data_IF_452748027348
#
_entry.id   IF_452748027348
#
_cell.length_a   1.000
_cell.length_b   1.000
_cell.length_c   1.000
_cell.angle_alpha   90.00
_cell.angle_beta   90.00
_cell.angle_gamma   90.00
#
_symmetry.space_group_name_H-M   'P 1'
#
loop_
_entity.id
_entity.type
_entity.pdbx_description
1 polymer ?
#
# COMPACT_ATOMS: atom_id res chain seq x y z
N UNK A 1 1.78 10.66 7.84
CA UNK A 1 2.40 11.80 6.54
C UNK A 1 1.27 11.56 5.56
N UNK A 2 0.80 12.66 5.11
CA UNK A 2 -0.17 12.46 3.67
C UNK A 2 0.79 12.19 2.57
N UNK A 3 0.16 11.33 2.10
CA UNK A 3 0.87 11.96 0.17
C UNK A 3 0.25 12.71 -0.39
N UNK A 4 0.80 13.68 -1.30
CA UNK A 4 0.29 14.78 -1.94
C UNK A 4 0.70 14.58 -3.79
N UNK A 5 -0.32 13.95 -4.52
CA UNK A 5 -0.23 14.05 -6.11
C UNK A 5 0.67 15.30 -6.52
N UNK A 6 1.93 15.00 -6.96
CA UNK A 6 2.40 15.96 -7.27
C UNK A 6 1.81 17.13 -8.28
N UNK A 7 1.52 16.40 -9.50
CA UNK A 7 0.85 16.80 -10.56
C UNK A 7 -0.51 17.19 -10.94
N UNK A 8 -1.57 16.85 -9.60
CA UNK A 8 -2.63 17.61 -8.99
C UNK A 8 -2.49 18.72 -8.45
N UNK A 9 -1.58 18.69 -7.44
CA UNK A 9 -0.82 19.99 -6.82
C UNK A 9 -0.65 20.76 -7.65
N UNK A 10 0.05 20.32 -8.80
CA UNK A 10 0.89 22.09 -9.94
C UNK A 10 -0.18 22.24 -10.58
N UNK A 11 -1.30 21.62 -10.87
CA UNK A 11 -2.37 22.50 -11.76
C UNK A 11 -3.19 23.01 -10.98
N UNK A 12 -3.62 22.75 -9.45
CA UNK A 12 -4.00 23.54 -9.05
C UNK A 12 -3.32 25.11 -8.36
N UNK A 13 -2.62 25.11 -8.21
CA UNK A 13 -0.86 26.08 -8.06
C UNK A 13 -0.85 27.17 -9.30
N UNK A 14 -0.93 26.00 -10.38
CA UNK A 14 -1.10 27.29 -11.69
C UNK A 14 -2.57 27.63 -11.83
N UNK A 15 -3.29 27.32 -11.63
CA UNK A 15 -5.29 27.36 -12.09
C UNK A 15 -5.21 29.00 -10.83
N UNK A 16 -5.05 28.26 -9.34
CA UNK A 16 -5.25 29.83 -8.36
C UNK A 16 -4.05 30.94 -8.93
N UNK A 17 -2.64 31.22 -9.16
CA UNK A 17 -2.10 31.93 -9.98
C UNK A 17 -2.81 32.55 -11.10
N UNK A 18 -3.70 32.22 -12.00
CA UNK A 18 -4.08 32.24 -13.18
C UNK A 18 -4.96 33.31 -12.99
N UNK A 19 -6.10 32.89 -11.42
CA UNK A 19 -7.48 33.41 -11.11
C UNK A 19 -7.12 34.85 -9.75
N UNK A 20 -5.75 34.94 -9.26
CA UNK A 20 -5.91 35.61 -8.20
C UNK A 20 -5.28 36.65 -8.66
N UNK A 21 -4.14 37.05 -9.56
CA UNK A 21 -3.54 38.10 -10.82
C UNK A 21 -2.77 38.87 -9.89
N UNK A 22 -2.03 38.13 -8.72
CA UNK A 22 -0.98 38.98 -7.74
C UNK A 22 0.51 37.76 -8.04
N UNK A 23 1.13 38.04 -8.42
CA UNK A 23 2.32 37.99 -8.96
C UNK A 23 3.75 38.55 -7.52
N UNK A 24 3.07 37.51 -6.62
CA UNK A 24 4.61 37.50 -5.11
C UNK A 24 5.33 36.44 -5.65
N UNK A 25 5.44 35.06 -5.28
CA UNK A 25 6.18 34.08 -5.12
C UNK A 25 5.62 32.65 -5.96
N UNK A 26 5.38 32.68 -7.32
CA UNK A 26 4.49 31.30 -7.55
C UNK A 26 5.27 30.33 -7.95
N UNK A 27 7.15 31.15 -8.93
CA UNK A 27 7.73 30.46 -8.97
C UNK A 27 8.54 29.97 -7.99
N UNK A 28 9.00 30.26 -6.61
CA UNK A 28 9.85 29.76 -5.84
C UNK A 28 8.58 28.60 -5.40
N UNK A 29 7.39 28.52 -5.26
CA UNK A 29 6.55 27.18 -4.77
C UNK A 29 6.92 26.41 -5.44
N UNK A 30 6.34 26.36 -7.12
CA UNK A 30 6.75 25.45 -8.25
C UNK A 30 8.25 24.94 -8.10
N UNK A 31 9.16 25.52 -7.81
CA UNK A 31 10.63 25.58 -8.21
C UNK A 31 10.53 24.20 -6.52
N UNK A 32 9.97 24.77 -5.53
CA UNK A 32 10.04 23.53 -4.34
C UNK A 32 9.23 22.54 -4.32
N UNK A 33 8.28 22.44 -5.43
CA UNK A 33 7.17 21.21 -5.72
C UNK A 33 8.31 20.53 -6.31
N UNK A 34 8.86 20.86 -7.77
CA UNK A 34 10.06 20.15 -8.62
C UNK A 34 11.11 19.74 -8.31
N UNK A 35 11.40 20.10 -7.12
CA UNK A 35 12.76 19.86 -6.46
C UNK A 35 12.71 19.10 -5.35
N UNK A 36 11.39 18.92 -4.78
CA UNK A 36 11.80 18.14 -3.50
C UNK A 36 11.66 16.79 -3.95
N UNK A 37 12.32 16.27 -2.86
CA UNK A 37 12.22 14.79 -3.55
C UNK A 37 11.43 13.92 -3.05
N UNK A 38 11.29 12.83 -4.16
CA UNK A 38 10.28 12.07 -4.38
C UNK A 38 10.27 11.42 -3.29
N UNK A 39 9.40 10.92 -2.37
CA UNK A 39 9.15 9.89 -1.80
C UNK A 39 8.87 8.48 -2.53
N UNK A 40 9.68 7.64 -2.52
CA UNK A 40 9.47 5.97 -3.15
C UNK A 40 8.18 5.43 -2.14
N UNK A 41 6.85 5.35 -2.45
CA UNK A 41 6.21 4.64 -1.72
C UNK A 41 5.04 4.13 -2.60
N UNK A 42 4.64 3.01 -2.92
CA UNK A 42 3.74 2.47 -3.23
C UNK A 42 2.35 2.23 -2.80
N UNK A 43 1.68 2.47 -3.75
CA UNK A 43 0.13 2.08 -3.16
C UNK A 43 0.07 0.61 -2.19
N UNK A 44 -0.73 1.10 -1.22
CA UNK A 44 -0.78 0.19 -0.02
C UNK A 44 -2.13 -1.02 -0.61
N UNK A 45 -1.66 -2.30 -1.12
CA UNK A 45 -2.35 -3.55 -1.93
C UNK A 45 -3.15 -3.96 -0.73
N UNK A 46 -4.83 -3.77 -0.82
CA UNK A 46 -5.50 -4.14 -0.23
C UNK A 46 -5.63 -5.94 -0.16
N UNK A 47 -5.48 -6.77 0.15
CA UNK A 47 -5.68 -8.44 0.34
C UNK A 47 -6.54 -8.91 1.63
N UNK A 48 -7.28 -10.13 1.44
CA UNK A 48 -7.96 -11.16 2.05
C UNK A 48 -6.99 -12.48 2.58
N UNK A 49 -7.25 -12.67 3.86
CA UNK A 49 -7.17 -14.35 4.17
C UNK A 49 -8.16 -14.82 4.00
N UNK A 50 -7.75 -15.68 2.66
CA UNK A 50 -8.37 -17.01 2.55
C UNK A 50 -8.21 -18.21 3.35
N UNK A 51 -8.98 -19.17 3.54
CA UNK A 51 -8.77 -21.07 3.96
C UNK A 51 -8.30 -21.59 3.30
N UNK A 52 -7.37 -21.99 2.62
CA UNK A 52 -6.84 -23.00 1.34
C UNK A 52 -6.06 -24.21 2.49
N UNK A 53 -6.51 -25.21 1.67
CA UNK A 53 -5.72 -26.55 2.37
C UNK A 53 -4.21 -26.66 1.51
N UNK A 54 -3.30 -26.90 2.41
CA UNK A 54 -2.07 -27.02 2.01
C UNK A 54 -1.27 -28.41 1.91
N UNK A 55 -0.16 -29.10 1.45
CA UNK A 55 0.90 -29.76 1.78
C UNK A 55 1.60 -29.11 1.25
N UNK A 56 2.51 -28.70 2.58
CA UNK A 56 3.85 -28.13 2.96
C UNK A 56 4.91 -28.91 3.48
N UNK A 57 5.81 -28.85 2.42
CA UNK A 57 7.23 -29.92 2.93
C UNK A 57 7.95 -28.95 3.41
N UNK A 58 8.97 -29.47 4.63
CA UNK A 58 9.77 -28.45 5.41
C UNK A 58 10.36 -29.72 6.55
N UNK A 59 11.42 -29.64 6.12
CA UNK A 59 12.65 -30.16 6.62
C UNK A 59 12.03 -31.39 7.24
N UNK A 60 12.55 -32.36 5.79
CA UNK A 60 11.24 -33.78 6.21
C UNK A 60 10.41 -33.67 7.04
N UNK A 61 9.11 -33.08 7.00
CA UNK A 61 8.11 -33.28 7.33
C UNK A 61 7.51 -32.51 6.40
N UNK A 62 6.07 -33.14 6.28
CA UNK A 62 4.82 -32.68 5.55
C UNK A 62 3.47 -32.18 6.44
N UNK A 63 3.23 -30.78 6.55
CA UNK A 63 2.45 -30.35 7.19
C UNK A 63 1.14 -30.42 6.28
N UNK A 64 -0.04 -30.99 6.15
CA UNK A 64 -1.25 -31.22 5.61
C UNK A 64 -2.24 -30.38 6.90
N UNK A 65 -2.63 -29.27 5.93
CA UNK A 65 -3.96 -28.51 7.03
C UNK A 65 -4.55 -27.44 6.07
N UNK A 66 -4.95 -26.73 6.58
CA UNK A 66 -5.73 -25.33 6.06
C UNK A 66 -5.21 -24.50 6.88
N UNK A 67 -4.93 -23.50 6.13
CA UNK A 67 -3.94 -22.07 6.37
C UNK A 67 -4.83 -21.19 5.90
N UNK A 68 -4.57 -19.82 6.57
CA UNK A 68 -4.66 -18.73 5.99
C UNK A 68 -3.81 -18.21 5.13
N UNK A 69 -4.67 -18.42 4.05
CA UNK A 69 -3.60 -17.83 2.38
C UNK A 69 -3.90 -16.44 2.25
N UNK A 70 -3.40 -15.96 1.62
CA UNK A 70 -2.47 -14.35 0.95
C UNK A 70 -4.01 -14.53 0.16
N UNK A 71 -4.86 -14.30 -0.83
CA UNK A 71 -5.40 -14.46 -2.24
C UNK A 71 -4.58 -13.82 -3.35
N UNK A 72 -3.74 -12.52 -2.67
CA UNK A 72 -2.93 -12.07 -3.85
C UNK A 72 -1.77 -12.90 -4.64
N UNK A 73 -0.78 -13.55 -3.51
CA UNK A 73 -0.01 -14.14 -3.39
C UNK A 73 0.38 -15.39 -3.32
N UNK A 74 -0.58 -16.04 -3.00
CA UNK A 74 -0.92 -17.42 -2.43
C UNK A 74 -0.24 -18.14 -0.92
N UNK A 75 0.64 -16.37 -0.57
CA UNK A 75 1.51 -17.09 0.35
C UNK A 75 0.57 -17.67 2.11
N UNK A 76 0.80 -18.91 2.38
CA UNK A 76 0.43 -19.15 3.46
C UNK A 76 0.97 -19.24 4.60
N UNK A 77 0.15 -18.73 5.85
CA UNK A 77 0.60 -18.33 6.86
C UNK A 77 0.20 -19.33 7.96
N UNK A 78 1.67 -20.09 7.69
CA UNK A 78 1.76 -21.52 8.88
C UNK A 78 2.69 -20.90 10.33
N UNK A 79 2.10 -21.03 10.87
CA UNK A 79 2.67 -20.66 12.31
C UNK A 79 2.45 -19.95 13.30
N UNK A 80 1.33 -18.98 13.01
CA UNK A 80 0.80 -17.57 13.59
C UNK A 80 -0.62 -18.13 14.65
N UNK A 81 -0.55 -17.90 16.00
CA UNK A 81 -1.55 -17.98 16.12
C UNK A 81 -3.05 -17.15 16.01
N UNK A 82 -2.92 -15.83 15.34
CA UNK A 82 -3.64 -14.69 14.69
C UNK A 82 -3.22 -14.98 13.60
N UNK A 83 -3.97 -14.19 11.91
CA UNK A 83 -3.54 -13.65 11.22
C UNK A 83 -3.37 -12.41 11.56
N UNK A 84 -2.10 -12.02 10.60
CA UNK A 84 -1.32 -10.36 10.66
C UNK A 84 -2.55 -9.29 9.73
N UNK A 85 -2.07 -8.33 9.94
CA UNK A 85 -2.67 -7.21 9.28
C UNK A 85 -2.41 -7.13 7.90
N UNK A 86 -0.58 -7.90 7.74
CA UNK A 86 -0.01 -7.11 6.53
C UNK A 86 0.51 -8.79 6.14
N UNK A 87 0.37 -9.64 4.58
CA UNK A 87 1.15 -10.44 4.39
C UNK A 87 2.45 -9.96 4.20
N UNK A 88 2.89 -11.02 4.69
CA UNK A 88 4.82 -11.24 4.97
C UNK A 88 5.16 -11.26 3.89
N UNK A 89 4.80 -11.54 2.64
CA UNK A 89 4.95 -12.02 1.44
C UNK A 89 5.02 -10.97 -0.05
N UNK A 90 3.83 -10.39 0.48
CA UNK A 90 3.47 -9.62 -0.66
C UNK A 90 3.61 -8.04 -0.17
N UNK A 91 3.17 -7.74 1.17
CA UNK A 91 3.25 -6.66 1.60
C UNK A 91 1.57 -5.95 1.49
N UNK A 92 0.54 -7.02 1.24
CA UNK A 92 -0.85 -6.31 1.30
C UNK A 92 -1.18 -6.55 2.47
N UNK A 93 -1.97 -5.10 2.68
CA UNK A 93 -2.64 -4.63 4.11
C UNK A 93 -4.07 -5.80 4.19
N UNK A 94 -4.00 -6.91 4.66
CA UNK A 94 -5.04 -7.47 5.10
C UNK A 94 -6.50 -6.90 5.79
N UNK A 95 -7.91 -6.71 4.68
CA UNK A 95 -8.67 -6.43 5.33
C UNK A 95 -9.15 -7.64 6.53
N UNK A 96 -9.74 -7.28 7.90
CA UNK A 96 -10.58 -7.82 8.85
C UNK A 96 -11.86 -8.00 8.13
N UNK A 97 -12.35 -9.34 7.92
CA UNK A 97 -13.40 -9.73 7.37
C UNK A 97 -14.37 -8.84 8.32
N UNK A 98 -15.55 -7.92 7.54
CA UNK A 98 -16.78 -8.04 8.48
C UNK A 98 -17.18 -9.48 8.54
N UNK A 99 -17.29 -9.10 10.29
CA UNK A 99 -17.83 -10.08 11.04
C UNK A 99 -19.58 -9.90 10.76
N UNK A 100 -20.16 -10.63 9.85
CA UNK A 100 -21.24 -11.23 9.67
C UNK A 100 -22.18 -10.85 9.06
#
# INVERSE_FOLDING_TARGET
MRMIDKDALLADIEKTIAESGCVNHEGEIVDCIEYAPAVDAVPVVRGEWIQKHHIISLNNMTLTGTYPTCNLCDYAEVGMAKNTNYCPNCGAKMEDRPCG
#
